data_IF_411919204052
#
_entry.id   IF_411919204052
#
_cell.length_a   1.000
_cell.length_b   1.000
_cell.length_c   1.000
_cell.angle_alpha   90.00
_cell.angle_beta   90.00
_cell.angle_gamma   90.00
#
_symmetry.space_group_name_H-M   'P 1'
#
loop_
_entity.id
_entity.type
_entity.pdbx_description
1 polymer ?
#
# COMPACT_ATOMS: atom_id res chain seq x y z
N UNK A 1 -14.09 -8.42 8.94
CA UNK A 1 -12.80 -8.89 8.64
C UNK A 1 -12.34 -8.14 7.62
N UNK A 2 -11.24 -7.71 7.69
CA UNK A 2 -10.89 -6.91 6.09
C UNK A 2 -10.00 -7.56 5.55
N UNK A 3 -10.96 -8.24 4.59
CA UNK A 3 -10.48 -8.98 3.65
C UNK A 3 -9.93 -8.37 2.38
N UNK A 4 -8.37 -8.42 2.40
CA UNK A 4 -7.44 -7.68 1.88
C UNK A 4 -6.89 -6.04 2.13
N UNK A 5 -5.48 -6.66 2.94
CA UNK A 5 -4.74 -5.52 3.55
C UNK A 5 -3.78 -5.01 2.35
N UNK A 6 -3.16 -4.01 2.49
CA UNK A 6 -2.96 -3.10 1.34
C UNK A 6 -1.80 -3.72 0.40
N UNK A 7 -1.19 -5.28 0.44
CA UNK A 7 -1.16 -5.92 -0.48
C UNK A 7 -1.26 -7.19 -0.71
N UNK A 8 -2.43 -7.02 -1.48
CA UNK A 8 -3.83 -8.10 -1.79
C UNK A 8 -4.30 -9.35 -1.14
N UNK A 9 -4.75 -10.12 -2.04
CA UNK A 9 -5.34 -11.56 -1.45
C UNK A 9 -4.13 -12.54 -0.79
N UNK A 10 -4.11 -13.12 -0.20
CA UNK A 10 -3.50 -13.97 0.42
C UNK A 10 -3.38 -15.19 -0.48
N UNK A 11 -2.61 -15.75 -1.23
CA UNK A 11 -2.01 -16.93 -1.58
C UNK A 11 -1.03 -17.29 -2.27
N UNK A 12 -0.25 -18.58 -2.94
CA UNK A 12 0.55 -18.49 -3.83
C UNK A 12 0.47 -17.28 -5.22
N UNK A 13 -0.09 -16.83 -5.40
CA UNK A 13 0.06 -16.04 -6.56
C UNK A 13 0.26 -14.18 -6.32
N UNK A 14 0.47 -14.08 -4.90
CA UNK A 14 0.35 -12.63 -4.10
C UNK A 14 1.57 -11.97 -4.80
N UNK A 15 2.77 -12.75 -5.06
CA UNK A 15 3.99 -11.68 -5.53
C UNK A 15 3.51 -11.27 -7.00
N UNK A 16 2.30 -12.12 -7.78
CA UNK A 16 2.42 -11.54 -8.87
C UNK A 16 0.94 -10.98 -9.45
N UNK A 17 0.80 -10.27 -8.24
CA UNK A 17 -0.88 -9.96 -8.27
C UNK A 17 -0.69 -8.58 -8.89
N UNK A 18 -1.84 -7.67 -8.77
CA UNK A 18 -1.80 -6.36 -8.93
C UNK A 18 -1.21 -5.52 -7.72
N UNK A 19 -0.92 -5.67 -6.90
CA UNK A 19 -0.75 -4.78 -5.46
C UNK A 19 1.31 -5.24 -5.79
N UNK A 20 1.53 -6.09 -5.42
CA UNK A 20 3.07 -7.12 -5.47
C UNK A 20 3.38 -7.11 -6.36
N UNK A 21 3.14 -7.21 -7.47
CA UNK A 21 3.48 -7.55 -8.70
C UNK A 21 4.67 -6.50 -9.11
N UNK A 22 4.42 -5.14 -9.36
CA UNK A 22 4.90 -4.34 -9.90
C UNK A 22 6.32 -3.56 -8.67
N UNK A 23 6.20 -4.18 -7.55
CA UNK A 23 6.77 -3.85 -6.59
C UNK A 23 8.35 -5.08 -6.22
N UNK A 24 8.17 -6.06 -6.75
CA UNK A 24 9.40 -7.13 -6.15
C UNK A 24 9.05 -8.00 -7.65
N UNK A 25 8.11 -8.38 -8.39
CA UNK A 25 8.30 -9.24 -9.20
C UNK A 25 8.71 -9.24 -10.31
N UNK A 26 9.57 -8.28 -11.21
CA UNK A 26 10.20 -8.20 -12.15
C UNK A 26 11.19 -9.33 -12.72
N UNK A 27 12.13 -9.75 -11.52
CA UNK A 27 12.98 -10.83 -11.84
C UNK A 27 12.94 -12.54 -11.29
N UNK A 28 11.44 -12.24 -10.66
CA UNK A 28 11.29 -13.78 -10.08
C UNK A 28 10.84 -14.92 -11.28
N UNK A 29 10.44 -14.42 -12.58
CA UNK A 29 11.11 -15.42 -13.45
C UNK A 29 11.99 -16.34 -13.57
N UNK A 30 12.53 -14.89 -13.81
CA UNK A 30 13.96 -15.20 -13.94
C UNK A 30 14.96 -16.21 -13.16
N UNK A 31 14.47 -15.89 -11.75
CA UNK A 31 14.92 -16.61 -10.70
C UNK A 31 14.70 -17.96 -10.54
N UNK A 32 13.34 -18.51 -11.06
CA UNK A 32 13.33 -19.65 -11.50
C UNK A 32 14.49 -20.95 -11.89
N UNK A 33 14.96 -20.14 -13.11
CA UNK A 33 16.05 -20.78 -14.07
C UNK A 33 17.21 -21.00 -13.53
N UNK A 34 17.59 -20.38 -11.94
CA UNK A 34 18.93 -21.10 -11.41
C UNK A 34 18.89 -22.01 -10.92
N UNK A 35 17.97 -22.86 -10.09
CA UNK A 35 18.06 -23.93 -9.22
C UNK A 35 18.66 -24.94 -10.84
N UNK A 36 17.66 -25.03 -12.02
CA UNK A 36 17.88 -26.17 -13.40
C UNK A 36 19.22 -25.66 -13.99
N UNK A 37 19.85 -24.71 -13.66
CA UNK A 37 21.27 -24.21 -14.13
C UNK A 37 21.94 -24.89 -13.42
N UNK A 38 21.92 -24.70 -11.81
CA UNK A 38 23.06 -25.08 -11.20
C UNK A 38 22.83 -26.58 -11.40
N UNK A 39 21.95 -27.45 -11.13
CA UNK A 39 21.57 -28.57 -11.08
C UNK A 39 22.07 -29.42 -12.98
N UNK A 40 22.11 -28.48 -14.34
CA UNK A 40 22.31 -28.94 -15.44
C UNK A 40 23.97 -28.62 -15.28
N UNK A 41 24.17 -27.88 -14.57
CA UNK A 41 25.89 -27.58 -14.82
C UNK A 41 26.81 -28.96 -13.87
N UNK A 42 25.95 -29.33 -12.63
CA UNK A 42 26.94 -30.36 -12.02
C UNK A 42 26.40 -31.57 -12.92
N UNK A 43 25.40 -32.00 -13.78
CA UNK A 43 25.18 -32.86 -14.08
C UNK A 43 26.57 -33.05 -15.28
N UNK A 44 26.40 -32.08 -15.86
CA UNK A 44 27.68 -31.52 -17.25
C UNK A 44 29.00 -31.77 -16.79
N UNK A 45 29.14 -30.97 -15.38
CA UNK A 45 30.83 -31.52 -14.91
C UNK A 45 30.78 -33.01 -14.63
N UNK A 46 30.05 -33.90 -14.07
CA UNK A 46 29.61 -35.00 -13.78
C UNK A 46 29.80 -36.55 -14.74
N UNK A 47 29.43 -35.48 -15.73
CA UNK A 47 30.03 -36.08 -17.43
C UNK A 47 30.94 -36.00 -18.33
N UNK A 48 32.06 -35.45 -16.97
CA UNK A 48 33.24 -34.54 -17.59
C UNK A 48 33.13 -33.51 -18.83
N UNK A 49 31.87 -32.91 -19.06
CA UNK A 49 31.74 -31.97 -20.71
C UNK A 49 31.79 -30.15 -19.64
N UNK A 50 32.08 -30.67 -18.70
CA UNK A 50 32.39 -28.67 -18.01
C UNK A 50 33.34 -28.85 -17.01
N UNK A 51 34.71 -28.18 -16.63
CA UNK A 51 35.69 -28.01 -16.01
C UNK A 51 35.06 -27.76 -14.28
N UNK A 52 35.50 -28.09 -13.34
CA UNK A 52 35.58 -27.34 -12.01
C UNK A 52 35.24 -26.08 -11.72
N UNK A 53 36.11 -25.49 -12.68
CA UNK A 53 36.26 -24.00 -12.31
C UNK A 53 35.23 -23.23 -13.36
N UNK A 54 34.14 -23.96 -13.96
CA UNK A 54 33.28 -23.48 -14.76
C UNK A 54 32.04 -23.25 -13.68
N UNK A 55 32.02 -23.68 -12.36
CA UNK A 55 30.75 -24.19 -11.46
C UNK A 55 30.96 -22.93 -10.42
N UNK A 56 30.04 -22.69 -10.42
CA UNK A 56 29.96 -21.93 -9.12
C UNK A 56 29.38 -22.86 -8.00
N UNK A 57 29.81 -22.28 -6.29
CA UNK A 57 29.51 -23.22 -5.47
C UNK A 57 28.10 -23.59 -4.87
N UNK A 58 27.70 -24.84 -4.24
CA UNK A 58 26.35 -24.90 -4.25
C UNK A 58 25.66 -24.57 -3.61
N UNK A 59 26.45 -24.13 -2.31
CA UNK A 59 25.88 -23.37 -1.26
C UNK A 59 25.48 -21.85 -1.43
N UNK A 60 26.07 -21.16 -2.46
CA UNK A 60 25.17 -20.09 -3.20
C UNK A 60 23.98 -19.95 -3.41
N UNK A 61 23.70 -21.36 -4.20
CA UNK A 61 22.53 -21.35 -5.20
C UNK A 61 21.26 -21.70 -3.83
N UNK A 62 21.73 -22.78 -2.67
CA UNK A 62 21.27 -23.22 -1.69
C UNK A 62 20.50 -22.15 -0.69
N UNK A 63 21.50 -21.38 -0.25
CA UNK A 63 21.43 -20.27 0.72
C UNK A 63 20.50 -19.18 -0.18
N UNK A 64 20.75 -18.87 -1.41
CA UNK A 64 20.17 -17.39 -1.93
C UNK A 64 18.97 -17.94 -2.53
N UNK A 65 18.32 -19.36 -2.75
CA UNK A 65 17.24 -19.93 -3.49
C UNK A 65 16.54 -20.40 -1.95
N UNK A 66 16.94 -20.75 -1.26
CA UNK A 66 16.19 -20.91 0.33
C UNK A 66 15.79 -19.56 0.62
N UNK A 67 16.50 -19.06 1.21
CA UNK A 67 15.83 -17.65 1.44
C UNK A 67 14.97 -17.02 0.26
N UNK A 68 14.76 -17.13 -0.78
CA UNK A 68 13.67 -16.13 -1.83
C UNK A 68 12.24 -17.10 -0.95
N UNK A 69 12.78 -18.53 -1.70
CA UNK A 69 11.61 -19.34 -1.28
C UNK A 69 10.72 -19.43 -0.21
N UNK A 70 11.34 -19.24 1.18
CA UNK A 70 10.92 -19.36 2.20
C UNK A 70 10.44 -17.71 2.71
N UNK A 71 11.05 -16.73 2.43
CA UNK A 71 10.63 -15.82 2.17
C UNK A 71 9.35 -15.18 1.43
N UNK A 72 9.81 -15.62 -0.21
CA UNK A 72 8.22 -15.38 -0.79
C UNK A 72 6.59 -16.27 -0.30
N UNK A 73 7.05 -17.06 0.01
CA UNK A 73 5.88 -18.48 0.94
C UNK A 73 5.42 -17.54 1.87
N UNK A 74 5.79 -17.19 2.95
CA UNK A 74 5.92 -16.67 4.28
C UNK A 74 4.62 -15.30 3.74
N UNK A 75 5.49 -14.31 2.87
CA UNK A 75 4.60 -13.38 2.53
C UNK A 75 3.56 -13.79 1.08
N UNK A 76 3.67 -14.72 0.81
CA UNK A 76 2.13 -15.12 -0.13
C UNK A 76 1.25 -15.60 1.32
N UNK A 77 1.69 -15.96 1.84
CA UNK A 77 0.64 -16.74 2.73
C UNK A 77 -0.10 -15.93 4.01
N UNK A 78 0.80 -14.37 4.61
CA UNK A 78 0.38 -13.81 5.43
C UNK A 78 -0.94 -13.52 5.39
N UNK A 79 -1.50 -13.55 6.15
CA UNK A 79 -3.09 -13.16 6.43
C UNK A 79 -2.96 -11.64 7.23
N UNK A 80 -4.13 -11.04 7.17
CA UNK A 80 -4.18 -9.74 7.56
C UNK A 80 -3.34 -8.68 6.75
N UNK A 81 -2.62 -7.53 7.67
CA UNK A 81 -2.38 -6.07 7.06
C UNK A 81 -0.70 -6.64 6.78
N UNK A 82 -0.50 -6.43 5.14
CA UNK A 82 0.63 -6.92 4.98
C UNK A 82 0.68 -5.62 3.43
N UNK A 83 2.24 -5.26 4.26
CA UNK A 83 2.40 -3.90 3.16
C UNK A 83 3.39 -4.25 2.29
N UNK A 84 2.61 -4.20 1.06
CA UNK A 84 4.23 -4.36 -0.33
C UNK A 84 5.62 -3.87 0.02
N UNK A 85 5.76 -3.01 0.66
CA UNK A 85 7.66 -2.69 0.90
C UNK A 85 8.07 -3.84 1.53
N UNK A 86 6.93 -4.93 2.25
CA UNK A 86 8.38 -6.04 3.35
C UNK A 86 8.74 -7.09 2.12
N UNK A 87 8.54 -6.62 0.80
CA UNK A 87 8.72 -7.53 -0.25
C UNK A 87 10.20 -7.44 -0.56
N UNK A 88 10.82 -5.85 -0.45
CA UNK A 88 11.76 -5.70 -0.13
C UNK A 88 13.38 -6.77 0.29
N UNK A 89 12.80 -7.14 1.02
CA UNK A 89 13.57 -8.67 1.70
C UNK A 89 13.81 -9.56 0.56
N UNK A 90 13.12 -9.94 0.21
CA UNK A 90 13.50 -10.48 -1.32
C UNK A 90 14.89 -10.06 -2.47
N UNK A 91 14.66 -8.64 -2.21
CA UNK A 91 15.70 -7.89 -2.94
C UNK A 91 17.38 -8.85 -3.42
N UNK A 92 17.83 -8.87 -2.31
CA UNK A 92 19.11 -9.67 -2.37
C UNK A 92 19.65 -10.81 -2.90
N UNK A 93 18.40 -11.71 -2.48
CA UNK A 93 18.54 -13.18 -2.91
C UNK A 93 18.08 -13.12 -4.34
N UNK A 94 17.18 -12.45 -5.02
CA UNK A 94 17.41 -12.30 -6.42
C UNK A 94 18.05 -11.69 -6.85
N UNK A 95 18.83 -10.72 -6.80
CA UNK A 95 19.89 -10.21 -7.17
C UNK A 95 21.17 -11.38 -7.26
N UNK A 96 21.24 -11.84 -6.23
CA UNK A 96 22.54 -13.24 -5.90
C UNK A 96 22.03 -14.33 -7.20
N UNK A 97 20.45 -14.62 -6.76
CA UNK A 97 20.45 -15.74 -8.23
C UNK A 97 20.18 -15.38 -9.56
N UNK A 98 19.80 -13.83 -9.77
CA UNK A 98 20.39 -13.31 -11.36
C UNK A 98 21.57 -13.17 -11.53
N UNK A 99 22.81 -12.77 -10.85
CA UNK A 99 24.12 -12.44 -11.13
C UNK A 99 24.55 -14.26 -10.89
N UNK A 100 24.35 -14.94 -10.02
CA UNK A 100 24.88 -16.13 -10.07
C UNK A 100 24.34 -16.98 -11.54
N UNK A 101 23.31 -16.71 -12.01
CA UNK A 101 22.34 -17.03 -13.18
C UNK A 101 23.42 -16.82 -14.49
N UNK A 102 23.56 -15.64 -14.30
CA UNK A 102 24.75 -14.54 -15.60
C UNK A 102 25.92 -15.33 -15.12
N UNK A 103 26.62 -15.14 -14.52
CA UNK A 103 28.23 -15.70 -14.35
C UNK A 103 28.08 -17.36 -14.46
N UNK A 104 26.95 -18.27 -14.33
CA UNK A 104 27.26 -19.61 -14.43
C UNK A 104 27.00 -19.84 -15.39
N UNK A 105 25.90 -19.05 -16.59
CA UNK A 105 25.94 -19.04 -18.03
C UNK A 105 27.35 -18.74 -18.85
N UNK A 106 27.60 -17.34 -18.34
CA UNK A 106 29.20 -16.91 -18.95
C UNK A 106 30.31 -17.89 -18.54
N UNK A 107 30.43 -18.77 -17.68
CA UNK A 107 31.93 -19.53 -16.94
C UNK A 107 31.56 -20.76 -17.96
N UNK A 108 30.13 -21.31 -18.36
CA UNK A 108 30.17 -22.43 -18.70
C UNK A 108 30.14 -22.17 -20.43
N UNK A 109 29.97 -20.80 -21.40
CA UNK A 109 29.79 -20.76 -22.74
C UNK A 109 31.39 -20.52 -22.80
N UNK A 110 32.34 -19.77 -21.78
CA UNK A 110 33.93 -19.79 -21.76
C UNK A 110 34.62 -21.18 -21.47
N UNK A 111 34.09 -22.00 -20.68
CA UNK A 111 34.04 -23.42 -20.59
C UNK A 111 34.03 -23.91 -22.52
N UNK A 112 33.48 -23.76 -23.75
CA UNK A 112 33.30 -24.03 -24.32
C UNK A 112 31.61 -24.46 -25.01
N UNK A 113 31.01 -24.70 -23.70
CA UNK A 113 29.21 -25.22 -23.77
C UNK A 113 28.91 -23.75 -24.88
N UNK A 114 29.09 -23.46 -26.04
CA UNK A 114 28.80 -22.42 -26.87
C UNK A 114 27.08 -22.79 -26.92
N UNK A 115 26.46 -23.31 -26.26
CA UNK A 115 25.24 -23.41 -26.07
C UNK A 115 24.37 -22.53 -24.88
N UNK A 116 25.03 -22.57 -24.31
CA UNK A 116 24.92 -21.45 -23.07
C UNK A 116 24.30 -20.47 -23.07
N UNK A 117 24.63 -19.47 -23.92
CA UNK A 117 23.83 -18.12 -24.56
C UNK A 117 21.87 -18.84 -24.40
N UNK A 118 21.77 -19.65 -25.42
CA UNK A 118 20.21 -19.50 -25.40
C UNK A 118 19.83 -19.57 -24.01
N UNK A 119 20.01 -20.36 -23.07
CA UNK A 119 19.41 -19.98 -21.65
C UNK A 119 19.52 -18.94 -21.18
N UNK A 120 20.20 -17.99 -21.42
CA UNK A 120 20.15 -16.83 -21.06
C UNK A 120 19.28 -15.62 -22.02
N UNK A 121 18.60 -16.45 -23.11
CA UNK A 121 17.55 -16.04 -24.18
C UNK A 121 16.42 -16.32 -23.65
N UNK A 122 16.22 -18.11 -23.53
CA UNK A 122 15.34 -18.07 -22.61
C UNK A 122 14.88 -17.15 -21.44
N UNK A 123 15.88 -16.70 -20.30
CA UNK A 123 15.63 -15.78 -19.23
C UNK A 123 15.67 -14.43 -20.00
N UNK A 124 16.37 -13.86 -20.57
CA UNK A 124 15.24 -12.53 -21.45
C UNK A 124 14.26 -12.55 -21.67
N UNK A 125 13.88 -13.25 -23.03
CA UNK A 125 12.44 -13.70 -23.07
C UNK A 125 11.43 -13.69 -21.98
N UNK A 126 11.51 -14.37 -21.31
CA UNK A 126 10.87 -14.64 -19.57
C UNK A 126 10.77 -12.75 -19.18
N UNK A 127 11.53 -12.53 -18.79
CA UNK A 127 11.81 -11.61 -18.23
C UNK A 127 11.29 -10.31 -19.01
N UNK A 128 11.39 -9.98 -20.31
CA UNK A 128 10.43 -8.97 -21.22
C UNK A 128 9.27 -9.24 -21.29
N UNK A 129 8.63 -10.66 -21.19
CA UNK A 129 7.34 -11.20 -21.34
C UNK A 129 6.64 -10.09 -20.07
N UNK A 130 7.28 -11.39 -18.75
CA UNK A 130 6.78 -10.23 -17.96
C UNK A 130 6.87 -8.40 -17.71
N UNK A 131 7.57 -8.26 -17.85
CA UNK A 131 8.08 -6.92 -17.73
C UNK A 131 6.14 -6.09 -18.55
N UNK A 132 6.63 -6.83 -19.68
CA UNK A 132 5.79 -5.77 -20.60
C UNK A 132 3.93 -6.61 -19.71
N UNK A 133 3.83 -7.59 -19.06
CA UNK A 133 2.48 -7.71 -17.86
C UNK A 133 2.40 -6.73 -17.53
N UNK A 134 3.17 -6.65 -16.41
CA UNK A 134 3.47 -5.47 -15.60
C UNK A 134 2.93 -4.32 -15.94
N UNK A 135 3.99 -3.86 -16.88
CA UNK A 135 3.11 -2.35 -17.75
C UNK A 135 2.21 -2.46 -18.18
N UNK A 136 1.73 -3.20 -18.81
CA UNK A 136 0.64 -3.26 -19.14
C UNK A 136 -0.96 -3.24 -18.31
N UNK A 137 -0.35 -3.56 -17.37
CA UNK A 137 -2.14 -3.09 -16.31
C UNK A 137 -1.61 -1.79 -15.84
N UNK A 138 -0.89 -0.80 -15.82
CA UNK A 138 -0.47 -0.03 -15.70
C UNK A 138 -0.50 1.21 -16.98
N UNK A 139 -1.36 0.81 -17.70
CA UNK A 139 -0.98 1.59 -19.08
C UNK A 139 -1.24 2.87 -19.08
N UNK A 140 -1.87 4.01 -17.90
CA UNK A 140 -1.91 5.12 -18.03
C UNK A 140 -0.71 6.17 -17.38
N UNK A 141 -0.26 5.39 -16.75
CA UNK A 141 1.13 5.66 -15.79
C UNK A 141 2.44 5.54 -17.02
N UNK A 142 2.52 4.86 -17.36
CA UNK A 142 3.83 4.21 -18.33
C UNK A 142 3.95 3.01 -19.27
N UNK A 143 2.24 3.11 -19.55
CA UNK A 143 2.46 2.04 -21.00
C UNK A 143 3.00 1.99 -21.75
N UNK A 144 3.67 3.35 -22.44
CA UNK A 144 4.66 3.31 -23.45
C UNK A 144 5.83 2.79 -23.17
N UNK A 145 6.39 2.29 -21.99
CA UNK A 145 8.07 1.61 -21.74
C UNK A 145 8.01 0.34 -22.13
N UNK A 146 6.60 -0.12 -22.81
CA UNK A 146 6.35 -1.76 -23.26
C UNK A 146 7.17 -1.56 -24.74
N UNK A 147 7.46 -0.59 -25.45
CA UNK A 147 8.55 -0.14 -26.65
C UNK A 147 9.78 0.01 -26.54
N UNK A 148 10.67 0.25 -25.54
CA UNK A 148 11.16 0.57 -25.55
C UNK A 148 11.91 -1.03 -24.69
N UNK A 149 11.05 -1.37 -23.47
CA UNK A 149 11.75 -3.09 -23.02
C UNK A 149 11.47 -4.05 -24.05
N UNK A 150 10.63 -4.05 -25.35
CA UNK A 150 10.75 -4.61 -26.33
C UNK A 150 12.10 -4.60 -27.34
N UNK A 151 12.74 -3.32 -27.86
CA UNK A 151 13.27 -2.94 -28.38
C UNK A 151 14.36 -3.40 -27.76
N UNK A 152 15.00 -3.20 -26.72
CA UNK A 152 16.39 -3.78 -25.92
C UNK A 152 16.17 -5.21 -25.87
N UNK A 153 15.02 -5.72 -25.56
CA UNK A 153 15.19 -7.32 -25.20
C UNK A 153 15.06 -7.84 -26.46
N UNK A 154 14.63 -7.39 -27.88
CA UNK A 154 14.41 -8.35 -28.72
C UNK A 154 16.27 -8.16 -29.68
N UNK A 155 16.95 -6.62 -28.80
CA UNK A 155 18.53 -6.78 -29.47
C UNK A 155 19.31 -7.33 -28.25
N UNK A 156 19.43 -7.56 -27.11
CA UNK A 156 19.44 -8.65 -26.55
C UNK A 156 19.49 -10.11 -26.57
N UNK A 157 18.19 -10.57 -27.24
CA UNK A 157 18.23 -11.68 -27.83
C UNK A 157 19.39 -11.85 -29.65
N UNK A 158 19.25 -10.96 -29.83
CA UNK A 158 19.93 -11.05 -31.25
C UNK A 158 21.45 -11.40 -30.66
N UNK A 159 22.12 -10.30 -29.91
CA UNK A 159 23.30 -10.67 -29.90
C UNK A 159 23.70 -11.42 -28.88
N UNK A 160 22.73 -12.25 -27.60
CA UNK A 160 23.28 -13.55 -26.94
C UNK A 160 23.18 -14.70 -28.20
N UNK A 161 22.22 -14.64 -29.67
CA UNK A 161 22.06 -15.66 -30.14
C UNK A 161 23.49 -15.67 -31.40
N UNK A 162 24.32 -14.37 -31.24
CA UNK A 162 25.34 -14.04 -32.77
C UNK A 162 26.24 -14.47 -31.50
N UNK A 163 26.37 -14.28 -30.05
CA UNK A 163 27.54 -14.92 -29.61
C UNK A 163 28.36 -16.12 -29.34
N UNK A 164 27.15 -17.06 -30.02
CA UNK A 164 26.94 -18.37 -29.77
C UNK A 164 28.15 -18.55 -30.93
N UNK A 165 28.00 -18.06 -32.13
CA UNK A 165 29.02 -18.54 -32.74
C UNK A 165 30.58 -17.33 -32.36
N UNK A 166 30.26 -16.10 -32.71
CA UNK A 166 31.27 -14.73 -32.12
C UNK A 166 31.02 -14.38 -30.69
N UNK A 167 32.39 -15.61 -30.28
CA UNK A 167 32.58 -15.25 -28.47
C UNK A 167 33.12 -13.83 -27.74
N UNK A 168 33.76 -13.17 -28.92
CA UNK A 168 33.72 -11.58 -28.73
C UNK A 168 32.32 -10.78 -28.48
N UNK A 169 31.19 -11.11 -28.87
CA UNK A 169 29.99 -10.31 -28.24
C UNK A 169 29.60 -10.54 -27.42
N UNK A 170 29.66 -11.39 -26.44
CA UNK A 170 29.36 -11.89 -25.43
C UNK A 170 29.62 -10.90 -24.12
N UNK A 171 30.18 -10.54 -24.14
CA UNK A 171 30.31 -9.11 -22.97
C UNK A 171 29.31 -8.04 -23.11
N UNK A 172 28.96 -7.86 -24.54
CA UNK A 172 27.78 -6.59 -25.14
C UNK A 172 26.68 -6.89 -24.88
N UNK A 173 26.78 -8.78 -25.50
CA UNK A 173 25.33 -9.70 -25.40
C UNK A 173 25.19 -9.15 -24.01
N UNK A 174 25.81 -9.63 -23.12
CA UNK A 174 25.56 -9.60 -21.42
C UNK A 174 24.81 -8.82 -20.97
N UNK A 175 25.75 -7.21 -21.66
CA UNK A 175 25.65 -5.62 -20.86
C UNK A 175 24.20 -5.84 -21.64
N UNK A 176 23.68 -5.74 -22.66
CA UNK A 176 22.51 -5.69 -23.63
C UNK A 176 21.10 -6.60 -22.64
N UNK A 177 21.39 -7.93 -21.95
CA UNK A 177 20.69 -8.85 -21.26
C UNK A 177 20.34 -8.07 -20.31
N UNK A 178 21.49 -7.84 -19.36
CA UNK A 178 21.18 -6.91 -18.14
C UNK A 178 20.36 -5.76 -18.64
N UNK A 179 20.79 -4.51 -19.10
CA UNK A 179 20.17 -4.00 -19.41
C UNK A 179 18.27 -3.81 -19.91
N UNK A 180 18.41 -4.84 -20.81
CA UNK A 180 16.84 -5.04 -21.15
C UNK A 180 16.04 -5.38 -19.76
N UNK A 181 16.51 -6.46 -18.88
CA UNK A 181 15.49 -6.80 -17.52
C UNK A 181 15.73 -5.92 -16.41
N UNK A 182 16.80 -4.30 -16.56
CA UNK A 182 16.24 -3.87 -15.85
C UNK A 182 15.81 -2.28 -15.99
N UNK A 183 15.13 -1.78 -17.51
CA UNK A 183 14.83 -0.64 -18.23
C UNK A 183 13.44 -0.57 -17.21
N UNK A 184 12.80 -1.13 -17.42
CA UNK A 184 11.20 -1.60 -16.60
C UNK A 184 11.26 -1.33 -15.07
N UNK A 185 11.51 -2.47 -14.21
CA UNK A 185 11.80 -2.04 -12.92
C UNK A 185 12.70 -0.95 -12.29
N UNK A 186 13.56 -0.43 -13.15
CA UNK A 186 14.20 1.02 -13.62
C UNK A 186 13.63 2.12 -12.83
N UNK A 187 12.56 1.87 -13.95
CA UNK A 187 11.52 3.44 -14.35
C UNK A 187 10.75 3.46 -12.85
N UNK A 188 10.49 2.06 -12.43
CA UNK A 188 9.26 1.74 -11.39
C UNK A 188 10.16 2.39 -9.91
N UNK A 189 11.66 1.83 -10.12
CA UNK A 189 12.45 2.52 -9.09
C UNK A 189 12.45 3.93 -8.90
N UNK A 190 13.16 4.72 -9.72
CA UNK A 190 13.22 6.29 -9.96
C UNK A 190 11.51 6.56 -9.56
N UNK A 191 10.79 6.15 -9.67
CA UNK A 191 9.35 7.19 -9.04
C UNK A 191 9.48 7.38 -7.90
N UNK A 192 10.32 6.87 -6.93
CA UNK A 192 10.39 7.06 -5.46
C UNK A 192 10.82 8.57 -5.45
N UNK A 193 12.09 8.66 -5.60
CA UNK A 193 12.76 10.00 -5.49
C UNK A 193 11.97 11.27 -5.75
N UNK A 194 11.14 11.61 -5.00
CA UNK A 194 10.56 13.08 -5.59
C UNK A 194 8.99 13.06 -5.92
N UNK A 195 8.33 11.59 -5.43
CA UNK A 195 6.68 11.52 -6.09
C UNK A 195 6.06 12.36 -3.94
N UNK A 196 4.74 12.67 -4.85
CA UNK A 196 3.93 12.57 -3.63
C UNK A 196 3.18 11.50 -2.96
N UNK A 197 4.05 10.74 -3.20
CA UNK A 197 2.92 9.01 -2.57
C UNK A 197 4.32 8.15 -1.40
N UNK A 198 4.95 9.34 -1.40
CA UNK A 198 5.87 8.99 -0.20
C UNK A 198 5.81 9.02 1.11
N UNK A 199 4.36 8.12 1.58
CA UNK A 199 3.41 8.62 2.81
C UNK A 199 4.54 7.57 3.93
N UNK A 200 4.75 8.20 5.09
CA UNK A 200 5.47 6.80 5.95
C UNK A 200 4.65 5.88 6.15
N UNK A 201 3.39 5.23 5.72
CA UNK A 201 2.87 4.18 6.29
C UNK A 201 2.91 2.87 5.55
N UNK A 202 3.39 3.65 3.68
CA UNK A 202 3.60 2.56 2.78
C UNK A 202 3.84 2.99 1.51
N UNK A 203 5.34 3.33 1.84
CA UNK A 203 6.07 3.31 0.72
C UNK A 203 5.63 2.64 -0.54
N UNK A 204 5.76 2.64 -1.72
CA UNK A 204 5.61 2.03 -3.00
C UNK A 204 6.10 2.74 -3.92
N UNK A 205 6.70 1.93 -5.04
CA UNK A 205 7.07 2.53 -6.59
C UNK A 205 5.82 2.37 -7.45
N UNK A 206 6.11 3.27 -8.46
CA UNK A 206 5.11 3.32 -9.76
C UNK A 206 3.74 3.81 -9.24
N UNK A 207 2.72 3.70 -9.78
CA UNK A 207 1.86 4.39 -9.39
C UNK A 207 0.97 4.28 -8.57
N UNK A 208 0.53 4.91 -7.74
CA UNK A 208 0.05 4.75 -6.95
C UNK A 208 -1.47 3.46 -6.79
N UNK A 209 -1.16 2.24 -6.46
CA UNK A 209 -2.94 1.26 -6.84
C UNK A 209 -3.50 1.94 -5.69
N UNK A 210 -3.23 2.22 -4.61
CA UNK A 210 -4.02 2.43 -3.46
C UNK A 210 -4.06 3.66 -2.66
N UNK A 211 -5.45 4.25 -2.65
CA UNK A 211 -5.15 5.59 -1.82
C UNK A 211 -6.44 5.42 -0.73
N UNK A 212 -5.75 5.69 0.77
CA UNK A 212 -7.03 5.65 1.84
C UNK A 212 -8.06 6.46 1.75
N UNK A 213 -9.44 6.22 1.44
CA UNK A 213 -10.64 6.76 1.64
C UNK A 213 -11.55 6.12 0.82
N UNK A 214 -12.73 6.30 1.77
CA UNK A 214 -14.21 6.28 1.28
C UNK A 214 -14.49 5.04 0.72
N UNK A 215 -15.73 4.43 1.80
CA UNK A 215 -16.64 3.59 1.71
C UNK A 215 -16.48 2.63 0.00
N UNK A 216 -17.02 1.72 0.29
CA UNK A 216 -17.98 1.25 -1.11
C UNK A 216 -18.48 2.36 -2.60
N UNK A 217 -17.01 1.96 -3.15
CA UNK A 217 -17.22 2.45 -4.69
C UNK A 217 -17.49 1.03 -5.49
N UNK A 218 -18.11 0.98 -5.82
CA UNK A 218 -18.88 -0.11 -6.88
C UNK A 218 -17.41 -0.15 -8.14
N UNK A 219 -16.91 -1.02 -9.04
CA UNK A 219 -16.18 -0.86 -10.16
C UNK A 219 -17.05 -0.24 -11.06
N UNK A 220 -16.53 0.91 -11.56
CA UNK A 220 -16.80 1.81 -13.20
C UNK A 220 -16.78 0.77 -14.36
N UNK A 221 -17.39 -0.10 -14.29
CA UNK A 221 -17.63 -0.38 -15.80
C UNK A 221 -18.31 0.19 -16.75
N UNK A 222 -17.09 0.58 -17.23
CA UNK A 222 -17.35 0.97 -18.99
C UNK A 222 -18.33 0.93 -19.80
N UNK A 223 -19.03 2.41 -20.38
CA UNK A 223 -19.99 1.81 -20.64
C UNK A 223 -20.24 1.18 -22.11
N UNK A 224 -21.13 0.29 -22.37
CA UNK A 224 -21.98 -0.15 -23.90
C UNK A 224 -23.36 -0.39 -23.82
N UNK A 225 -24.20 0.84 -24.09
CA UNK A 225 -25.55 0.40 -24.42
C UNK A 225 -26.03 -0.94 -24.39
N UNK A 226 -27.15 -1.67 -24.25
CA UNK A 226 -27.59 -2.72 -24.64
C UNK A 226 -28.71 -3.28 -23.52
N UNK A 227 -30.06 -3.48 -23.86
CA UNK A 227 -31.06 -3.95 -23.08
C UNK A 227 -30.72 -5.06 -21.76
N UNK A 228 -31.21 -4.80 -20.85
CA UNK A 228 -31.29 -5.64 -19.91
C UNK A 228 -32.57 -6.75 -20.22
N UNK A 229 -32.27 -8.20 -19.64
CA UNK A 229 -33.23 -9.17 -20.07
C UNK A 229 -33.11 -9.41 -18.58
N UNK A 230 -34.56 -9.21 -18.09
CA UNK A 230 -35.08 -9.68 -16.43
C UNK A 230 -35.05 -11.26 -16.37
N UNK A 231 -34.60 -11.60 -14.99
CA UNK A 231 -34.33 -13.30 -15.04
C UNK A 231 -33.46 -13.27 -13.75
N UNK A 232 -34.22 -13.21 -12.48
CA UNK A 232 -33.38 -13.97 -11.23
C UNK A 232 -33.89 -15.18 -10.83
N UNK A 233 -33.03 -16.20 -10.38
CA UNK A 233 -33.79 -17.06 -9.61
C UNK A 233 -33.14 -16.85 -8.06
N UNK A 234 -34.26 -17.29 -7.12
CA UNK A 234 -33.99 -17.24 -6.06
C UNK A 234 -32.93 -18.08 -5.13
N UNK A 235 -32.25 -18.48 -4.20
CA UNK A 235 -31.21 -19.34 -4.04
C UNK A 235 -30.29 -19.18 -2.73
N UNK A 236 -30.73 -18.81 -1.60
CA UNK A 236 -29.64 -18.37 -0.90
C UNK A 236 -29.53 -19.80 0.23
N UNK A 237 -28.17 -20.45 0.79
CA UNK A 237 -28.17 -22.00 1.44
C UNK A 237 -27.77 -20.95 2.64
N UNK A 238 -28.17 -21.84 3.80
CA UNK A 238 -27.80 -21.66 5.06
C UNK A 238 -27.33 -22.59 5.20
N UNK A 239 -25.95 -22.38 6.15
CA UNK A 239 -25.09 -23.56 6.47
C UNK A 239 -24.18 -22.92 7.26
N UNK A 240 -24.16 -22.19 8.39
CA UNK A 240 -22.76 -22.01 9.53
C UNK A 240 -22.65 -23.05 10.39
N UNK A 241 -21.87 -23.97 11.19
CA UNK A 241 -21.53 -24.57 11.92
C UNK A 241 -21.34 -24.13 13.27
N UNK A 242 -22.09 -23.64 14.57
CA UNK A 242 -21.27 -23.22 15.45
C UNK A 242 -20.52 -24.77 16.18
N UNK A 243 -19.21 -24.26 16.60
CA UNK A 243 -18.65 -24.73 17.43
C UNK A 243 -16.93 -24.49 17.69
N UNK A 244 -16.54 -23.88 18.70
CA UNK A 244 -15.65 -23.85 20.02
C UNK A 244 -15.03 -22.78 20.49
N UNK A 245 -14.68 -23.74 21.72
CA UNK A 245 -14.68 -22.81 23.18
C UNK A 245 -14.41 -21.75 23.88
N UNK A 246 -15.30 -21.46 25.04
CA UNK A 246 -14.11 -20.51 25.97
C UNK A 246 -13.36 -20.43 26.76
N UNK A 247 -12.73 -18.91 27.17
CA UNK A 247 -12.52 -19.07 28.18
C UNK A 247 -12.96 -17.79 29.11
N UNK A 248 -13.06 -17.83 30.63
CA UNK A 248 -13.75 -17.42 31.76
C UNK A 248 -13.64 -15.99 31.96
N UNK A 249 -14.46 -15.47 32.83
CA UNK A 249 -14.27 -14.27 33.60
C UNK A 249 -15.00 -13.31 32.99
N UNK A 250 -16.30 -12.37 33.54
CA UNK A 250 -16.42 -11.74 34.48
C UNK A 250 -18.01 -11.66 34.94
N UNK A 251 -18.53 -11.65 35.80
CA UNK A 251 -19.86 -11.98 36.35
C UNK A 251 -20.65 -10.77 36.20
N UNK A 252 -22.13 -11.12 36.06
CA UNK A 252 -23.63 -10.64 36.71
C UNK A 252 -23.76 -9.15 36.13
N UNK A 253 -24.70 -9.38 35.82
CA UNK A 253 -26.35 -8.87 36.11
C UNK A 253 -27.20 -9.20 35.29
N UNK A 254 -28.59 -10.09 36.02
CA UNK A 254 -29.51 -10.13 35.84
C UNK A 254 -30.92 -9.43 35.36
N UNK A 255 -31.58 -9.53 34.24
CA UNK A 255 -33.14 -8.81 34.06
C UNK A 255 -33.69 -9.31 33.01
N UNK A 256 -34.67 -10.22 33.09
CA UNK A 256 -35.47 -10.38 32.04
C UNK A 256 -36.75 -9.97 31.64
N UNK A 257 -37.51 -10.30 31.06
CA UNK A 257 -38.82 -9.73 30.22
C UNK A 257 -38.93 -9.26 29.11
N UNK A 258 -39.55 -9.24 28.19
CA UNK A 258 -40.42 -10.44 27.56
C UNK A 258 -41.22 -9.71 26.73
N UNK A 259 -40.74 -10.28 25.46
CA UNK A 259 -42.12 -10.31 23.98
C UNK A 259 -42.77 -9.19 23.35
N UNK A 260 -43.28 -9.67 22.29
CA UNK A 260 -43.35 -10.39 21.06
C UNK A 260 -42.71 -9.77 20.02
N UNK A 261 -42.82 -10.87 19.06
CA UNK A 261 -43.30 -10.92 17.92
C UNK A 261 -44.23 -10.22 16.89
N UNK A 262 -45.09 -9.39 15.83
CA UNK A 262 -45.65 -9.47 14.72
C UNK A 262 -45.52 -8.51 13.59
N UNK A 263 -45.66 -8.49 12.79
CA UNK A 263 -46.58 -7.64 11.91
C UNK A 263 -46.02 -6.85 11.03
N UNK A 264 -45.86 -7.26 9.58
CA UNK A 264 -46.47 -6.86 8.46
C UNK A 264 -45.45 -4.98 7.75
N UNK A 265 -44.80 -5.36 6.63
CA UNK A 265 -44.57 -4.26 5.89
C UNK A 265 -45.81 -3.61 4.84
N UNK A 266 -45.93 -2.13 4.63
CA UNK A 266 -46.37 -1.98 3.61
C UNK A 266 -45.44 -1.04 2.23
N UNK A 267 -45.63 -1.66 1.18
CA UNK A 267 -45.08 -0.91 0.43
C UNK A 267 -45.97 0.65 0.07
N UNK A 268 -44.79 1.42 -0.51
CA UNK A 268 -45.50 2.40 -0.70
C UNK A 268 -44.48 3.69 -1.74
N UNK A 269 -44.29 3.23 -2.86
CA UNK A 269 -43.47 4.51 -3.93
C UNK A 269 -45.05 4.89 -4.60
N UNK A 270 -44.73 6.88 -4.79
CA UNK A 270 -45.01 6.81 -5.85
C UNK A 270 -44.08 7.31 -6.89
N UNK A 271 -44.66 6.54 -8.32
CA UNK A 271 -43.53 7.14 -9.52
C UNK A 271 -44.16 8.26 -10.24
N UNK A 272 -43.25 9.18 -10.88
CA UNK A 272 -43.38 9.81 -12.36
C UNK A 272 -43.21 11.70 -12.28
N UNK A 273 -42.46 11.88 -12.54
CA UNK A 273 -42.88 13.73 -13.14
C UNK A 273 -41.31 14.28 -13.53
N UNK A 274 -41.39 15.15 -14.60
CA UNK A 274 -40.53 14.92 -15.48
C UNK A 274 -39.83 16.20 -15.37
N UNK A 275 -38.68 16.98 -16.09
CA UNK A 275 -37.96 18.10 -16.47
C UNK A 275 -36.34 17.99 -16.71
N UNK A 276 -36.15 17.70 -18.48
CA UNK A 276 -34.49 17.90 -18.52
C UNK A 276 -33.81 19.28 -18.49
N UNK A 277 -32.92 19.81 -18.65
CA UNK A 277 -31.86 20.68 -19.24
C UNK A 277 -30.06 19.97 -18.98
N UNK A 278 -29.45 21.36 -19.31
CA UNK A 278 -28.84 20.61 -20.69
C UNK A 278 -27.13 20.48 -20.40
N UNK A 279 -26.57 19.66 -21.32
CA UNK A 279 -25.13 20.08 -21.43
C UNK A 279 -24.02 20.79 -21.51
N UNK A 280 -23.39 20.99 -20.72
CA UNK A 280 -21.98 21.34 -20.48
C UNK A 280 -20.56 20.82 -19.64
N UNK A 281 -19.96 20.51 -20.80
CA UNK A 281 -19.11 21.40 -21.46
C UNK A 281 -18.09 21.11 -20.67
N UNK A 282 -16.63 20.72 -21.63
CA UNK A 282 -15.55 20.02 -21.02
C UNK A 282 -14.59 21.13 -20.49
N UNK A 283 -14.10 20.89 -19.15
CA UNK A 283 -13.05 22.03 -18.91
C UNK A 283 -12.75 21.05 -17.79
N UNK A 284 -11.71 20.99 -17.35
CA UNK A 284 -10.82 20.19 -16.88
C UNK A 284 -10.71 20.46 -15.62
N UNK A 285 -10.98 19.99 -14.40
CA UNK A 285 -10.87 20.21 -12.68
C UNK A 285 -9.23 20.00 -12.87
N UNK A 286 -8.75 20.64 -12.07
CA UNK A 286 -7.48 20.94 -11.58
C UNK A 286 -6.84 19.93 -10.39
N UNK A 287 -6.44 19.17 -10.66
CA UNK A 287 -5.98 17.91 -9.76
C UNK A 287 -6.22 18.04 -8.26
N UNK A 288 -6.84 17.11 -7.98
CA UNK A 288 -7.59 16.78 -6.20
C UNK A 288 -6.77 16.56 -5.76
N UNK A 289 -5.43 17.38 -4.64
CA UNK A 289 -5.42 17.41 -3.21
C UNK A 289 -5.31 16.41 -2.83
N UNK A 290 -3.47 16.06 -1.96
CA UNK A 290 -3.17 14.67 -1.70
C UNK A 290 -4.40 14.11 -0.23
N UNK A 291 -3.69 12.51 -0.80
CA UNK A 291 -4.71 11.83 0.25
C UNK A 291 -3.82 11.97 1.60
N UNK A 292 -4.20 11.17 2.98
CA UNK A 292 -3.66 11.53 3.82
C UNK A 292 -2.10 10.66 4.22
N UNK A 293 -1.15 10.96 3.57
CA UNK A 293 0.21 10.93 3.57
C UNK A 293 1.09 11.77 2.45
N UNK A 294 -0.01 13.19 1.84
CA UNK A 294 1.12 13.32 1.09
C UNK A 294 1.85 14.61 1.51
N UNK A 295 3.25 13.97 1.30
CA UNK A 295 4.33 15.29 1.34
C UNK A 295 4.49 15.92 2.64
N UNK A 296 6.08 15.64 3.06
CA UNK A 296 6.38 16.55 3.84
C UNK A 296 6.39 18.31 4.18
N UNK A 297 5.53 18.82 3.47
CA UNK A 297 5.13 19.89 4.02
C UNK A 297 3.72 20.15 4.25
N UNK A 298 3.17 20.79 5.29
CA UNK A 298 2.22 21.28 5.82
C UNK A 298 1.36 21.99 4.59
N UNK A 299 -0.18 22.04 5.04
CA UNK A 299 -0.94 22.85 4.30
C UNK A 299 -0.92 24.35 4.77
N UNK A 300 -1.59 25.14 4.18
CA UNK A 300 -1.36 26.50 4.91
C UNK A 300 -2.45 26.73 6.05
N UNK A 301 -3.33 25.69 6.35
CA UNK A 301 -4.02 25.80 7.28
C UNK A 301 -3.60 24.70 8.58
N UNK A 302 -2.86 23.89 8.37
CA UNK A 302 -1.72 23.21 9.09
C UNK A 302 -0.86 23.93 9.68
N UNK A 303 0.26 24.70 8.50
CA UNK A 303 0.48 25.34 9.53
C UNK A 303 0.45 26.77 10.31
N UNK A 304 -0.79 27.10 9.94
CA UNK A 304 -1.91 28.34 10.71
C UNK A 304 -2.07 27.36 12.60
N UNK A 305 -2.69 25.92 12.33
CA UNK A 305 -3.13 25.56 13.72
C UNK A 305 -1.86 25.20 14.44
N UNK A 306 -0.88 24.52 14.09
CA UNK A 306 0.53 24.49 14.79
C UNK A 306 1.40 25.59 14.91
N UNK A 307 1.36 26.51 14.21
CA UNK A 307 1.85 28.27 14.80
C UNK A 307 1.64 28.20 16.04
N UNK A 308 -0.20 28.55 16.05
CA UNK A 308 -0.69 28.61 17.21
C UNK A 308 -0.65 28.37 18.04
N UNK A 309 -0.60 26.69 18.00
CA UNK A 309 -0.41 26.71 19.61
C UNK A 309 1.33 26.36 19.98
N UNK A 310 2.29 26.33 19.19
CA UNK A 310 3.05 27.20 19.85
C UNK A 310 3.62 28.20 20.14
N UNK A 311 2.77 29.17 19.56
CA UNK A 311 2.87 30.64 20.11
C UNK A 311 2.40 31.15 21.33
N UNK A 312 1.19 30.19 21.61
CA UNK A 312 0.28 30.35 22.90
C UNK A 312 0.31 29.01 23.80
N UNK A 313 1.23 28.45 23.96
CA UNK A 313 2.01 27.01 24.84
C UNK A 313 3.58 27.25 24.65
N UNK A 314 4.32 28.56 24.83
CA UNK A 314 6.21 28.30 23.86
C UNK A 314 6.86 27.51 25.18
N UNK A 315 6.31 27.02 26.60
CA UNK A 315 6.77 25.76 27.58
C UNK A 315 6.36 24.96 27.34
N UNK A 316 5.36 24.25 26.61
CA UNK A 316 4.84 23.33 26.78
C UNK A 316 6.07 21.99 26.08
N UNK A 317 6.11 20.77 26.25
CA UNK A 317 7.10 20.08 25.89
C UNK A 317 6.12 19.14 24.79
N UNK A 318 5.01 18.99 24.59
CA UNK A 318 4.50 18.93 23.63
C UNK A 318 3.72 19.74 23.12
N UNK A 319 4.06 20.57 21.87
CA UNK A 319 3.31 21.68 20.85
C UNK A 319 1.57 21.20 20.94
N UNK A 320 1.33 19.80 19.95
CA UNK A 320 0.40 19.84 19.79
C UNK A 320 -0.35 17.95 20.24
N UNK A 321 -1.50 17.59 19.92
CA UNK A 321 -1.72 16.23 20.07
C UNK A 321 -2.82 16.44 19.21
N UNK A 322 -3.06 15.13 18.03
CA UNK A 322 -3.89 15.52 17.25
C UNK A 322 -4.34 13.25 16.89
N UNK A 323 -5.81 13.78 17.23
CA UNK A 323 -6.73 12.66 17.30
C UNK A 323 -6.50 11.81 16.04
N UNK A 324 -7.19 10.59 16.13
CA UNK A 324 -7.24 10.02 14.98
C UNK A 324 -5.78 9.48 14.15
N UNK A 325 -5.17 8.85 15.07
CA UNK A 325 -3.63 8.11 15.27
C UNK A 325 -2.68 8.69 14.58
N UNK A 326 -1.81 7.72 14.09
CA UNK A 326 -0.46 8.38 13.27
C UNK A 326 -1.22 8.82 12.06
N UNK A 327 -1.91 8.49 11.44
CA UNK A 327 -2.11 8.79 9.58
C UNK A 327 -3.01 10.68 9.99
N UNK A 328 -3.28 10.97 10.73
CA UNK A 328 -3.90 12.29 11.25
C UNK A 328 -2.32 12.92 11.31
N UNK A 329 -1.71 12.40 12.32
CA UNK A 329 -0.47 13.55 12.63
C UNK A 329 0.87 13.70 12.14
N UNK A 330 0.40 12.68 10.81
CA UNK A 330 2.09 12.01 10.16
C UNK A 330 2.19 13.72 9.57
N UNK A 331 1.30 14.40 9.29
CA UNK A 331 1.95 15.77 7.82
C UNK A 331 2.61 16.79 9.20
N UNK A 332 2.18 16.71 10.17
CA UNK A 332 2.50 17.81 11.77
C UNK A 332 3.59 17.21 12.00
N UNK A 333 3.92 16.25 12.05
CA UNK A 333 5.08 15.57 12.31
C UNK A 333 6.48 15.78 11.15
N UNK A 334 5.75 15.62 10.48
CA UNK A 334 6.70 15.14 8.87
C UNK A 334 6.87 16.72 8.44
N UNK A 335 6.38 17.41 8.58
CA UNK A 335 6.77 19.39 7.98
C UNK A 335 6.78 20.06 9.36
N UNK A 336 7.40 19.57 10.15
CA UNK A 336 7.45 20.51 11.48
C UNK A 336 8.67 19.98 12.50
N UNK A 337 9.45 20.84 12.90
CA UNK A 337 10.31 20.86 13.82
C UNK A 337 9.73 20.71 15.42
N UNK A 338 8.68 20.40 15.42
CA UNK A 338 7.99 20.96 16.68
C UNK A 338 7.77 19.27 17.31
N UNK A 339 7.41 19.19 18.62
CA UNK A 339 6.85 18.19 19.16
C UNK A 339 5.41 17.96 19.12
N UNK A 340 5.32 17.05 17.87
CA UNK A 340 3.51 16.64 17.72
C UNK A 340 3.51 15.28 17.95
N UNK A 341 2.02 14.99 18.89
CA UNK A 341 2.02 13.60 18.67
C UNK A 341 0.71 13.05 18.13
N UNK A 342 0.51 11.71 17.72
CA UNK A 342 -0.83 11.35 17.61
C UNK A 342 -1.39 10.19 18.70
N UNK A 343 -3.04 10.50 19.01
CA UNK A 343 -3.12 9.92 20.20
C UNK A 343 -4.16 8.77 19.33
N UNK A 344 -3.96 7.55 19.69
CA UNK A 344 -4.66 6.35 19.52
C UNK A 344 -4.15 5.40 18.61
N UNK A 345 -2.33 5.16 18.40
CA UNK A 345 -1.65 4.61 17.79
C UNK A 345 -2.03 4.82 16.38
N UNK A 346 -2.38 3.65 15.36
CA UNK A 346 -2.28 2.98 13.93
C UNK A 346 -3.66 3.73 13.57
N UNK A 347 -4.48 2.93 14.30
CA UNK A 347 -6.05 3.37 13.91
C UNK A 347 -7.15 3.87 14.81
N UNK A 348 -6.65 4.95 15.62
CA UNK A 348 -6.99 5.63 16.90
C UNK A 348 -7.97 4.87 17.96
N UNK A 349 -7.98 3.28 17.78
CA UNK A 349 -7.90 2.26 18.81
C UNK A 349 -7.07 2.11 20.16
N UNK A 350 -5.77 2.76 20.09
CA UNK A 350 -4.98 1.85 21.24
C UNK A 350 -5.19 2.94 22.46
N UNK A 351 -4.66 2.79 23.53
CA UNK A 351 -4.46 3.39 25.10
C UNK A 351 -3.32 3.98 25.08
N UNK A 352 -2.98 5.29 24.00
CA UNK A 352 -1.95 5.75 24.07
C UNK A 352 -2.03 7.20 23.25
N UNK A 353 -1.84 8.30 24.50
CA UNK A 353 -1.88 8.63 25.64
C UNK A 353 -3.55 7.81 25.56
N UNK A 354 -3.31 7.39 27.37
CA UNK A 354 -4.73 7.14 27.64
C UNK A 354 -5.35 8.68 28.56
N UNK A 355 -6.22 8.39 28.95
CA UNK A 355 -6.70 10.11 29.66
C UNK A 355 -6.06 9.99 30.66
N UNK A 356 -5.60 9.15 31.34
CA UNK A 356 -5.24 9.54 32.50
C UNK A 356 -3.63 10.36 32.78
N UNK A 357 -3.05 9.73 31.36
CA UNK A 357 -1.76 10.72 30.92
C UNK A 357 -2.19 12.08 30.16
N UNK A 358 -3.10 12.25 29.56
CA UNK A 358 -3.56 13.67 28.91
C UNK A 358 -4.41 14.43 30.16
N UNK A 359 -4.68 13.73 31.18
CA UNK A 359 -4.97 14.65 32.51
C UNK A 359 -3.50 15.01 33.17
N UNK A 360 -2.52 14.22 33.46
CA UNK A 360 -1.45 14.43 33.63
C UNK A 360 -0.41 15.33 32.70
N UNK A 361 -0.73 15.16 31.59
CA UNK A 361 0.06 16.32 30.57
C UNK A 361 -0.37 17.96 30.78
N UNK A 362 -1.69 17.77 30.43
CA UNK A 362 -2.71 19.47 30.57
C UNK A 362 -2.35 19.79 31.99
N UNK A 363 -2.64 18.86 33.11
CA UNK A 363 -1.94 19.76 34.77
C UNK A 363 -0.77 20.05 34.61
N UNK A 364 0.28 19.27 34.61
CA UNK A 364 1.84 19.88 34.03
C UNK A 364 1.83 20.60 33.48
N UNK A 365 1.12 21.57 32.18
CA UNK A 365 1.79 22.15 31.31
C UNK A 365 2.45 21.84 30.09
N UNK A 366 2.64 20.03 30.49
CA UNK A 366 3.38 19.58 28.83
C UNK A 366 2.32 19.48 27.68
N UNK A 367 1.58 19.43 27.79
CA UNK A 367 0.27 19.47 26.45
C UNK A 367 -0.77 20.68 27.06
N UNK A 368 -1.19 21.70 25.87
CA UNK A 368 -2.35 22.11 25.59
C UNK A 368 -3.23 22.13 24.71
N UNK A 369 -3.06 22.13 23.78
CA UNK A 369 -3.35 22.46 22.78
C UNK A 369 -3.61 21.10 21.90
N UNK A 370 -5.12 20.48 21.88
CA UNK A 370 -5.42 19.06 21.15
C UNK A 370 -6.28 19.24 19.63
N UNK A 371 -6.06 18.53 18.43
CA UNK A 371 -6.49 18.79 17.53
C UNK A 371 -7.48 17.36 17.16
N UNK A 372 -8.74 17.79 17.29
CA UNK A 372 -9.56 16.48 16.99
C UNK A 372 -10.86 16.63 16.54
N UNK A 373 -11.74 15.90 16.46
CA UNK A 373 -13.30 16.06 15.55
C UNK A 373 -14.20 16.67 16.30
N UNK A 374 -15.35 17.26 15.77
CA UNK A 374 -16.42 17.90 16.36
C UNK A 374 -17.78 17.27 16.70
N UNK A 375 -17.44 15.95 16.12
CA UNK A 375 -18.65 14.85 16.03
C UNK A 375 -18.26 14.51 17.48
N UNK A 376 -18.69 14.53 18.49
CA UNK A 376 -18.91 13.24 19.77
C UNK A 376 -18.74 11.77 19.55
N UNK A 377 -17.97 11.22 19.25
CA UNK A 377 -17.47 9.89 18.49
C UNK A 377 -16.60 9.79 17.18
N UNK A 378 -15.72 10.01 16.75
CA UNK A 378 -15.10 10.09 15.83
C UNK A 378 -15.18 8.51 15.69
N UNK A 379 -15.95 7.67 16.02
CA UNK A 379 -16.42 6.12 15.73
C UNK A 379 -17.17 5.53 14.47
N UNK A 380 -16.95 5.17 13.66
CA UNK A 380 -17.64 4.60 12.63
C UNK A 380 -18.93 4.03 13.84
N UNK A 381 -20.07 4.12 12.80
CA UNK A 381 -21.47 4.29 13.84
C UNK A 381 -21.92 2.69 13.84
N UNK A 382 -21.76 1.80 15.18
CA UNK A 382 -21.57 0.24 15.26
C UNK A 382 -20.07 -0.12 16.05
N UNK A 383 -19.31 0.75 16.37
CA UNK A 383 -18.05 0.88 17.45
C UNK A 383 -17.84 1.46 18.49
N UNK A 384 -18.95 1.56 19.27
CA UNK A 384 -19.16 2.31 21.13
C UNK A 384 -18.68 1.35 21.65
N UNK A 385 -17.55 2.05 22.60
CA UNK A 385 -16.69 0.90 23.48
C UNK A 385 -15.39 1.15 22.86
N UNK A 386 -14.61 2.34 23.46
CA UNK A 386 -13.20 1.78 23.06
C UNK A 386 -12.31 3.01 23.61
N UNK A 387 -10.84 3.35 23.63
CA UNK A 387 -10.23 4.42 24.15
C UNK A 387 -10.47 5.52 23.55
N UNK A 388 -10.61 5.60 22.10
CA UNK A 388 -11.01 6.62 21.04
C UNK A 388 -12.37 7.50 22.08
N UNK A 389 -13.32 6.69 22.52
CA UNK A 389 -14.64 7.38 22.68
C UNK A 389 -13.89 7.99 24.24
N UNK A 390 -13.07 7.23 24.59
CA UNK A 390 -12.86 7.77 26.74
C UNK A 390 -12.04 8.87 26.02
N UNK A 391 -11.26 9.40 24.80
CA UNK A 391 -10.51 10.46 24.95
C UNK A 391 -11.06 12.08 24.37
N UNK A 392 -11.75 11.29 23.45
CA UNK A 392 -13.02 12.30 22.74
C UNK A 392 -14.07 12.86 23.79
N UNK A 393 -14.32 12.02 24.25
CA UNK A 393 -15.53 12.47 25.90
C UNK A 393 -14.56 13.15 26.77
N UNK A 394 -13.37 13.13 27.30
CA UNK A 394 -12.85 13.64 28.19
C UNK A 394 -12.41 15.40 27.55
N UNK A 395 -11.70 15.29 26.50
CA UNK A 395 -11.49 16.59 25.76
C UNK A 395 -13.14 17.51 25.99
N UNK A 396 -13.61 16.96 25.41
CA UNK A 396 -15.24 17.64 25.25
C UNK A 396 -15.54 18.01 26.23
N UNK A 397 -15.33 17.38 27.90
CA UNK A 397 -16.01 17.55 28.76
C UNK A 397 -15.02 18.53 29.69
N UNK A 398 -13.48 18.74 29.27
CA UNK A 398 -12.53 19.58 29.88
C UNK A 398 -11.63 20.14 29.20
N UNK A 399 -12.04 20.35 27.69
CA UNK A 399 -11.50 21.64 26.88
C UNK A 399 -12.21 22.56 26.30
N UNK A 400 -11.82 23.44 25.90
CA UNK A 400 -12.87 24.87 25.32
C UNK A 400 -12.22 24.86 23.64
N UNK A 401 -13.11 25.14 22.84
CA UNK A 401 -13.06 25.12 21.51
C UNK A 401 -12.34 26.28 21.18
N UNK A 402 -10.56 26.39 20.57
CA UNK A 402 -10.27 27.45 20.04
C UNK A 402 -11.19 27.77 18.74
N UNK A 403 -12.08 29.20 18.58
CA UNK A 403 -12.17 29.87 17.81
C UNK A 403 -11.59 29.86 16.31
N UNK A 404 -11.89 29.39 14.89
CA UNK A 404 -11.13 29.45 14.04
C UNK A 404 -10.88 30.67 13.60
N UNK A 405 -11.15 31.89 13.28
CA UNK A 405 -10.79 33.16 13.14
C UNK A 405 -9.37 33.34 14.68
N UNK A 406 -9.37 32.76 15.43
CA UNK A 406 -8.20 32.60 16.09
C UNK A 406 -6.98 32.71 15.37
N UNK A 407 -6.84 31.41 14.92
CA UNK A 407 -5.74 30.90 14.11
C UNK A 407 -5.64 31.44 12.46
N UNK A 408 -6.96 31.95 12.33
CA UNK A 408 -7.01 32.80 11.03
C UNK A 408 -7.55 32.05 9.62
N UNK A 409 -8.50 31.22 9.85
CA UNK A 409 -9.43 30.91 9.48
C UNK A 409 -10.98 31.65 9.12
N UNK A 410 -11.46 31.18 8.16
CA UNK A 410 -13.21 32.19 8.12
C UNK A 410 -13.77 31.36 8.57
N UNK A 411 -15.27 31.77 9.10
CA UNK A 411 -16.14 30.63 9.29
C UNK A 411 -17.30 30.38 8.90
N UNK A 412 -16.46 30.46 7.87
CA UNK A 412 -17.49 29.38 6.93
C UNK A 412 -17.70 28.42 6.36
N UNK A 413 -18.16 27.45 7.57
CA UNK A 413 -18.78 26.20 7.76
C UNK A 413 -20.30 26.11 7.95
N UNK A 414 -21.19 26.60 6.19
CA UNK A 414 -22.58 26.23 6.27
C UNK A 414 -22.76 24.69 6.23
N UNK A 415 -23.61 24.24 7.19
CA UNK A 415 -24.15 22.75 6.56
C UNK A 415 -24.78 22.39 5.73
N UNK A 416 -24.62 22.85 4.76
CA UNK A 416 -24.77 22.61 3.09
C UNK A 416 -23.74 21.29 2.85
N UNK A 417 -23.44 19.93 2.93
CA UNK A 417 -23.45 18.39 2.43
C UNK A 417 -22.94 18.78 1.19
N UNK A 418 -21.51 19.27 0.95
CA UNK A 418 -20.75 19.50 -0.58
C UNK A 418 -19.10 20.12 0.10
N UNK A 419 -18.55 19.27 0.12
CA UNK A 419 -16.89 19.72 -0.25
C UNK A 419 -16.05 19.15 0.58
N UNK A 420 -15.49 18.17 -0.20
CA UNK A 420 -14.72 17.41 1.17
C UNK A 420 -13.12 17.74 0.57
N UNK A 421 -12.81 18.71 1.96
CA UNK A 421 -11.62 18.82 1.92
C UNK A 421 -11.28 18.67 3.34
N UNK A 422 -10.25 18.22 4.37
CA UNK A 422 -9.31 18.11 5.49
C UNK A 422 -9.97 19.44 5.82
N UNK A 423 -10.52 19.29 7.37
CA UNK A 423 -10.72 20.88 8.16
C UNK A 423 -12.42 21.15 7.88
N UNK A 424 -13.19 20.74 7.65
CA UNK A 424 -14.60 20.85 7.72
C UNK A 424 -15.29 20.20 9.16
N UNK A 425 -14.31 19.27 9.91
CA UNK A 425 -14.68 18.50 10.93
C UNK A 425 -13.71 18.88 12.32
N UNK A 426 -12.35 19.09 11.94
CA UNK A 426 -11.24 18.88 12.54
C UNK A 426 -11.01 20.44 13.61
N UNK A 427 -11.44 20.76 14.66
CA UNK A 427 -11.12 21.45 16.03
C UNK A 427 -9.91 21.41 16.89
N UNK A 428 -9.74 22.59 16.90
CA UNK A 428 -8.66 22.92 17.93
C UNK A 428 -9.22 23.10 19.47
N UNK A 429 -8.70 22.10 20.43
CA UNK A 429 -8.98 22.24 21.98
C UNK A 429 -8.28 22.91 22.37
N UNK A 430 -8.25 23.94 23.20
CA UNK A 430 -7.33 24.24 24.29
C UNK A 430 -7.65 23.71 25.50
N UNK A 431 -6.89 23.02 26.25
CA UNK A 431 -7.11 22.09 27.46
C UNK A 431 -6.49 23.00 28.58
N UNK A 432 -5.91 24.07 28.78
CA UNK A 432 -5.04 24.51 29.74
C UNK A 432 -5.39 24.22 31.15
N UNK A 433 -4.40 23.84 32.22
CA UNK A 433 -5.26 23.77 33.34
C UNK A 433 -5.38 24.52 33.91
N UNK A 434 -6.74 24.68 34.92
CA UNK A 434 -7.17 25.50 35.61
C UNK A 434 -6.70 26.34 37.10
#
# INVERSE_FOLDING_TARGET
GFAGGFGGQSGLGRMFDQQVGGQISWLLPLCALAPAVAAAAAVLRRRGKLPATALLPASGWLLWGTWLVVCAAVFSTQQGIFHPYYTTQLAPAIAALCGGLTAALVRAHRAGLHRAPLVGVAGVVMSVAWAVVLVRREPDWNGWLVWPVLLVGCAAVVLLVLSRRHGRLLTVAVGAAVASVLVAPGAWAVSVPGSTGMGGSNPTAGPQTFGFGGGGGMPRQGGNGGGLPSGLPSGLPSGMPSNMPGLPGADGSSGGSGAPSSGGMPSGMPTGGPNGMPGAGSGGAPGGRGGPGGGGELTADQRKILKYAVEHAPDARIKLAVEGGALSASAFILGSDETVIGTGGFTNSDNAPSVAQLKEWTKNGELRYILGSDTNGGGRPGLSGGYAEQRSDWIADNCTKVPASSYGGTSSQTDDGGAMGFGGADVLHDCAAE
#
